data_IF_886732686690
#
_entry.id   IF_886732686690
#
_cell.length_a   1.000
_cell.length_b   1.000
_cell.length_c   1.000
_cell.angle_alpha   90.00
_cell.angle_beta   90.00
_cell.angle_gamma   90.00
#
_symmetry.space_group_name_H-M   'P 1'
#
loop_
_entity.id
_entity.type
_entity.pdbx_description
1 polymer ?
#
# COMPACT_ATOMS: atom_id res chain seq x y z
N UNK A 1 -24.65 -13.65 13.65
CA UNK A 1 -24.84 -12.07 13.54
C UNK A 1 -26.57 -12.17 12.88
N UNK A 2 -27.31 -10.76 13.82
CA UNK A 2 -28.36 -10.27 13.15
C UNK A 2 -28.04 -9.52 11.87
N UNK A 3 -29.11 -9.30 10.78
CA UNK A 3 -28.67 -8.86 9.36
C UNK A 3 -28.27 -7.46 9.76
N UNK A 4 -28.87 -6.63 11.01
CA UNK A 4 -27.89 -5.21 11.09
C UNK A 4 -26.90 -5.52 11.20
N UNK A 5 -26.19 -6.28 12.01
CA UNK A 5 -24.57 -6.20 12.49
C UNK A 5 -24.10 -7.01 11.38
N UNK A 6 -24.66 -7.88 10.15
CA UNK A 6 -23.73 -8.24 9.21
C UNK A 6 -23.88 -7.22 8.18
N UNK A 7 -25.02 -6.36 8.13
CA UNK A 7 -24.71 -5.08 6.99
C UNK A 7 -23.41 -4.09 7.60
N UNK A 8 -23.70 -3.72 9.28
CA UNK A 8 -22.36 -2.98 9.85
C UNK A 8 -20.86 -3.21 9.10
N UNK A 9 -20.55 -4.68 9.55
CA UNK A 9 -19.72 -5.40 9.21
C UNK A 9 -19.42 -5.27 7.86
N UNK A 10 -20.19 -5.48 6.62
CA UNK A 10 -19.85 -5.37 5.44
C UNK A 10 -19.52 -3.87 4.98
N UNK A 11 -20.35 -2.73 5.53
CA UNK A 11 -20.15 -1.62 4.96
C UNK A 11 -18.93 -1.05 6.23
N UNK A 12 -18.11 -1.56 7.26
CA UNK A 12 -17.15 -1.13 7.88
C UNK A 12 -15.86 -1.74 6.81
N UNK A 13 -16.09 -3.07 6.73
CA UNK A 13 -15.33 -3.75 5.90
C UNK A 13 -14.85 -2.79 4.05
N UNK A 14 -15.89 -2.26 3.62
CA UNK A 14 -16.19 -2.12 1.99
C UNK A 14 -15.27 -0.74 2.69
N UNK A 15 -15.41 0.30 3.87
CA UNK A 15 -14.79 1.48 3.83
C UNK A 15 -13.69 1.69 4.22
N UNK A 16 -13.08 0.13 4.99
CA UNK A 16 -11.78 -0.06 5.30
C UNK A 16 -10.86 -0.69 3.96
N UNK A 17 -11.66 -1.24 3.23
CA UNK A 17 -11.09 -1.68 1.87
C UNK A 17 -10.79 -0.46 1.07
N UNK A 18 -11.79 0.33 0.54
CA UNK A 18 -11.76 1.49 0.19
C UNK A 18 -10.46 2.62 0.80
N UNK A 19 -10.32 2.28 2.02
CA UNK A 19 -8.38 2.89 2.64
C UNK A 19 -7.72 2.29 2.77
N UNK A 20 -7.58 0.88 2.38
CA UNK A 20 -7.05 0.02 1.36
C UNK A 20 -6.08 0.23 0.24
N UNK A 21 -7.07 0.08 -0.60
CA UNK A 21 -6.68 0.71 -2.11
C UNK A 21 -5.94 2.12 -2.16
N UNK A 22 -6.47 2.97 -1.57
CA UNK A 22 -5.72 4.33 -1.90
C UNK A 22 -4.71 4.40 -1.10
N UNK A 23 -3.71 3.49 -0.10
CA UNK A 23 -3.09 3.31 0.62
C UNK A 23 -1.93 2.45 -0.57
N UNK A 24 -2.75 2.15 -1.16
CA UNK A 24 -1.88 1.13 -1.73
C UNK A 24 -1.45 1.92 -3.52
N UNK A 25 -2.03 2.49 -3.56
CA UNK A 25 -1.60 3.75 -4.73
C UNK A 25 -0.58 4.60 -4.29
N UNK A 26 -1.02 5.36 -3.07
CA UNK A 26 -0.09 6.14 -2.30
C UNK A 26 1.68 5.11 -2.29
N UNK A 27 1.82 3.66 -1.48
CA UNK A 27 2.84 3.30 -1.95
C UNK A 27 3.45 3.25 -3.28
N UNK A 28 2.41 2.70 -4.85
CA UNK A 28 3.31 2.42 -5.72
C UNK A 28 3.42 3.87 -6.43
N UNK A 29 2.72 5.25 -5.63
CA UNK A 29 3.64 6.57 -6.54
C UNK A 29 4.68 6.94 -5.80
N UNK A 30 5.03 6.47 -4.28
CA UNK A 30 5.99 7.07 -4.14
C UNK A 30 7.08 6.11 -4.25
N UNK A 31 6.94 4.48 -4.72
CA UNK A 31 7.67 3.73 -5.25
C UNK A 31 8.51 4.31 -6.50
N UNK A 32 7.60 4.44 -7.59
CA UNK A 32 7.80 5.41 -8.68
C UNK A 32 9.08 6.86 -8.58
N UNK A 33 8.46 7.69 -7.49
CA UNK A 33 9.25 8.70 -6.85
C UNK A 33 10.60 8.13 -6.60
N UNK A 34 10.69 7.10 -5.73
CA UNK A 34 11.83 6.82 -5.18
C UNK A 34 12.78 5.93 -6.81
N UNK A 35 11.97 5.26 -7.41
CA UNK A 35 12.68 4.68 -8.45
C UNK A 35 13.79 6.18 -9.14
N UNK A 36 12.63 7.14 -9.51
CA UNK A 36 13.03 8.35 -9.92
C UNK A 36 14.32 8.78 -9.60
N UNK A 37 14.61 9.12 -8.63
CA UNK A 37 15.31 9.82 -7.45
C UNK A 37 16.37 8.84 -7.74
N UNK A 38 16.35 7.50 -7.98
CA UNK A 38 17.44 6.39 -7.76
C UNK A 38 18.23 6.21 -9.68
N UNK A 39 17.50 6.50 -9.96
CA UNK A 39 17.95 7.16 -11.93
C UNK A 39 18.33 8.36 -11.78
N UNK A 40 18.07 9.50 -11.12
CA UNK A 40 19.15 10.42 -10.97
C UNK A 40 19.91 10.76 -10.23
N UNK A 41 20.00 9.71 -9.25
CA UNK A 41 21.58 9.78 -8.67
C UNK A 41 23.05 9.06 -9.25
N UNK A 42 22.10 8.10 -10.15
CA UNK A 42 23.04 7.31 -10.78
C UNK A 42 23.34 7.94 -12.22
N UNK A 43 22.98 8.89 -13.07
CA UNK A 43 22.97 9.58 -14.14
C UNK A 43 24.01 10.78 -13.38
N UNK A 44 23.61 10.67 -12.02
CA UNK A 44 24.22 12.18 -11.32
C UNK A 44 25.50 12.14 -11.00
N UNK A 45 25.66 10.47 -10.85
CA UNK A 45 27.35 10.08 -10.60
C UNK A 45 28.37 10.16 -11.67
N UNK A 46 29.46 10.55 -11.53
CA UNK A 46 30.41 10.81 -12.87
C UNK A 46 31.23 9.33 -12.70
N UNK A 47 30.40 8.70 -13.88
CA UNK A 47 31.21 7.26 -14.35
C UNK A 47 32.92 7.33 -14.70
N UNK A 48 33.64 7.01 -13.57
CA UNK A 48 35.19 7.41 -14.35
C UNK A 48 34.98 6.25 -15.11
N UNK A 49 35.90 5.85 -15.92
CA UNK A 49 36.16 4.33 -16.96
C UNK A 49 37.38 4.40 -16.09
N UNK A 50 37.37 3.37 -15.92
CA UNK A 50 38.96 2.81 -15.20
C UNK A 50 40.19 3.44 -15.48
N UNK A 51 40.70 4.26 -14.74
CA UNK A 51 42.21 4.02 -14.28
C UNK A 51 42.71 3.54 -13.35
N UNK A 52 43.27 3.00 -12.89
CA UNK A 52 43.70 2.00 -10.98
C UNK A 52 44.47 2.87 -9.93
N UNK A 53 43.83 3.93 -9.76
CA UNK A 53 43.25 5.13 -8.77
C UNK A 53 42.24 4.84 -7.89
N UNK A 54 41.87 4.46 -7.16
CA UNK A 54 41.09 4.76 -5.75
C UNK A 54 41.44 6.14 -5.07
N UNK A 55 40.67 6.88 -6.01
CA UNK A 55 40.32 8.22 -4.72
C UNK A 55 39.09 8.00 -4.17
N UNK A 56 39.62 7.15 -2.84
CA UNK A 56 38.25 6.96 -2.39
C UNK A 56 39.01 8.19 -1.10
N UNK A 57 39.74 8.90 -1.04
CA UNK A 57 39.78 10.45 -0.07
C UNK A 57 38.95 11.30 0.02
N UNK A 58 38.25 11.53 0.83
CA UNK A 58 37.59 12.01 1.63
C UNK A 58 36.41 13.34 0.81
N UNK A 59 36.19 13.48 -0.44
CA UNK A 59 35.72 14.06 -1.22
C UNK A 59 35.27 13.96 -2.38
N UNK A 60 34.27 12.84 -2.61
CA UNK A 60 33.36 12.71 -4.32
C UNK A 60 32.71 14.08 -4.21
N UNK A 61 33.03 14.65 -5.49
CA UNK A 61 32.75 15.69 -6.42
C UNK A 61 31.41 14.93 -6.81
N UNK A 62 29.93 15.46 -5.75
CA UNK A 62 28.92 15.38 -5.90
C UNK A 62 28.57 16.73 -6.91
N UNK A 63 27.68 16.16 -7.69
CA UNK A 63 27.07 17.53 -8.47
C UNK A 63 26.48 18.40 -7.41
N UNK A 64 26.46 19.39 -7.14
CA UNK A 64 25.81 20.45 -6.22
C UNK A 64 24.34 19.86 -5.91
N UNK A 65 23.37 19.29 -6.37
CA UNK A 65 22.28 18.76 -6.11
C UNK A 65 22.36 17.23 -5.41
N UNK A 66 23.28 16.59 -5.76
CA UNK A 66 23.36 15.40 -5.17
C UNK A 66 23.20 15.03 -3.00
N UNK A 67 23.36 15.95 -2.38
CA UNK A 67 23.11 15.39 -0.73
C UNK A 67 22.28 15.77 -0.92
N UNK A 68 21.18 17.03 -1.55
CA UNK A 68 19.69 17.44 -1.27
C UNK A 68 19.05 16.12 -1.52
N UNK A 69 19.16 15.52 -2.92
CA UNK A 69 18.72 14.44 -3.98
C UNK A 69 18.57 13.31 -2.65
N UNK A 70 19.67 12.85 -2.08
CA UNK A 70 19.71 11.60 -0.74
C UNK A 70 18.98 11.79 0.19
N UNK A 71 18.64 13.37 0.48
CA UNK A 71 18.19 13.26 1.89
C UNK A 71 16.37 13.73 1.13
N UNK A 72 15.87 13.95 0.05
CA UNK A 72 14.73 13.83 0.24
C UNK A 72 14.50 12.10 -0.23
N UNK A 73 15.19 11.19 -0.81
CA UNK A 73 15.40 9.53 -0.84
C UNK A 73 15.20 9.19 0.39
N UNK A 74 15.79 9.34 1.52
CA UNK A 74 15.53 8.94 3.12
C UNK A 74 14.53 9.24 3.21
N UNK A 75 14.17 10.68 2.82
CA UNK A 75 12.26 11.00 3.60
C UNK A 75 11.56 10.03 3.00
N UNK A 76 11.16 10.21 1.52
CA UNK A 76 10.33 9.19 0.74
C UNK A 76 10.36 8.14 1.26
N UNK A 77 11.78 7.37 1.37
CA UNK A 77 11.66 5.76 1.97
C UNK A 77 11.21 5.52 3.73
N UNK A 78 11.72 6.40 4.37
CA UNK A 78 10.65 6.33 5.53
C UNK A 78 9.23 6.93 5.45
N UNK A 79 8.39 7.87 4.55
CA UNK A 79 7.08 7.68 4.22
C UNK A 79 6.58 6.33 3.84
N UNK A 80 7.06 5.59 2.77
CA UNK A 80 7.06 4.49 1.87
C UNK A 80 6.69 3.06 3.38
N UNK A 81 8.02 3.09 4.39
CA UNK A 81 7.81 2.10 4.69
C UNK A 81 6.55 2.58 6.10
N UNK A 82 6.82 3.58 6.54
CA UNK A 82 5.37 3.83 7.28
C UNK A 82 3.96 3.47 6.86
N UNK A 83 3.71 3.65 5.55
CA UNK A 83 2.49 3.17 4.83
C UNK A 83 2.59 1.99 4.45
N UNK A 84 3.24 1.62 4.35
CA UNK A 84 3.85 -0.20 4.29
C UNK A 84 3.23 -1.09 5.28
N UNK A 85 3.97 -0.54 6.15
CA UNK A 85 3.56 -1.00 7.66
C UNK A 85 1.75 -0.83 8.62
N UNK A 86 1.53 0.35 7.81
CA UNK A 86 -0.21 1.20 8.13
C UNK A 86 -0.65 -0.10 7.05
N UNK A 87 -0.52 -0.35 6.18
CA UNK A 87 -1.12 -1.59 4.84
C UNK A 87 -1.02 -2.49 5.16
N UNK A 88 -0.03 -3.27 5.79
CA UNK A 88 0.11 -4.46 6.22
C UNK A 88 -1.36 -4.49 7.64
N UNK A 89 -1.10 -4.14 8.32
CA UNK A 89 -1.77 -4.23 9.49
C UNK A 89 -3.31 -4.13 9.31
N UNK A 90 -3.47 -3.15 8.38
CA UNK A 90 -4.92 -2.71 8.09
C UNK A 90 -5.35 -4.38 6.90
N UNK A 91 -4.80 -4.12 5.68
CA UNK A 91 -4.96 -6.09 5.14
C UNK A 91 -4.99 -6.85 6.51
N UNK A 92 -4.53 -7.35 7.43
CA UNK A 92 -4.86 -8.33 8.47
C UNK A 92 -6.29 -8.23 8.73
N UNK A 93 -6.34 -7.17 9.36
CA UNK A 93 -7.62 -7.08 9.73
C UNK A 93 -8.73 -7.05 9.26
N UNK A 94 -8.77 -6.38 7.48
CA UNK A 94 -9.71 -6.83 6.48
C UNK A 94 -9.72 -8.28 6.42
N UNK A 95 -8.66 -8.84 6.33
CA UNK A 95 -8.52 -10.11 6.35
C UNK A 95 -9.50 -11.22 7.59
N UNK A 96 -9.52 -10.65 8.67
CA UNK A 96 -9.78 -11.73 9.88
C UNK A 96 -11.95 -11.15 9.42
N UNK A 97 -11.89 -9.53 9.90
CA UNK A 97 -13.40 -9.37 9.12
C UNK A 97 -13.46 -10.09 8.06
N UNK A 98 -13.36 -10.38 7.06
CA UNK A 98 -14.06 -11.00 6.13
C UNK A 98 -14.40 -12.75 6.48
N UNK A 99 -13.78 -13.00 7.33
CA UNK A 99 -13.46 -14.62 7.86
C UNK A 99 -14.71 -13.98 8.64
N UNK A 100 -14.85 -13.98 9.53
CA UNK A 100 -16.19 -13.41 10.19
C UNK A 100 -16.94 -13.12 9.38
N UNK A 101 -17.88 -12.33 8.78
CA UNK A 101 -18.81 -12.21 7.31
C UNK A 101 -18.79 -13.34 6.96
N UNK A 102 -17.75 -14.12 6.16
CA UNK A 102 -18.19 -15.23 5.43
C UNK A 102 -18.61 -16.57 6.08
N UNK A 103 -18.00 -17.00 7.51
CA UNK A 103 -18.36 -17.76 8.04
C UNK A 103 -19.87 -17.91 9.18
N UNK A 104 -20.09 -16.47 8.95
CA UNK A 104 -22.08 -15.84 9.11
C UNK A 104 -22.39 -15.97 8.06
N UNK A 105 -21.98 -15.92 6.98
CA UNK A 105 -22.77 -16.15 6.06
C UNK A 105 -23.16 -17.27 5.60
N UNK A 106 -21.85 -18.37 5.84
CA UNK A 106 -22.26 -19.82 5.42
C UNK A 106 -23.22 -20.46 6.52
N UNK A 107 -22.99 -20.16 7.64
CA UNK A 107 -23.99 -20.75 8.45
C UNK A 107 -25.23 -20.44 8.46
N UNK A 108 -25.80 -19.45 7.87
CA UNK A 108 -26.96 -19.09 7.81
C UNK A 108 -27.79 -19.81 7.04
N UNK A 109 -29.35 -19.95 7.22
CA UNK A 109 -29.97 -20.47 6.20
C UNK A 109 -31.59 -19.78 5.90
N UNK A 110 -32.20 -20.49 4.87
CA UNK A 110 -33.33 -20.11 4.99
C UNK A 110 -33.37 -18.54 4.10
N UNK A 111 -34.39 -17.85 4.65
CA UNK A 111 -34.76 -15.88 4.33
C UNK A 111 -33.49 -15.48 4.67
N UNK A 112 -32.88 -15.54 5.91
CA UNK A 112 -31.81 -15.31 6.64
C UNK A 112 -30.53 -14.99 5.44
N UNK A 113 -30.51 -16.44 4.84
CA UNK A 113 -28.95 -16.26 4.05
C UNK A 113 -29.38 -15.59 2.57
N UNK A 114 -30.83 -15.18 2.47
CA UNK A 114 -31.55 -14.47 0.48
C UNK A 114 -31.15 -13.14 1.01
N UNK A 115 -31.37 -12.75 2.67
CA UNK A 115 -31.10 -11.38 2.67
C UNK A 115 -29.55 -10.89 3.13
N UNK A 116 -28.74 -11.86 3.72
CA UNK A 116 -27.56 -11.45 3.62
C UNK A 116 -26.94 -11.24 2.37
N UNK A 117 -27.07 -12.37 1.32
CA UNK A 117 -27.03 -12.59 -0.02
C UNK A 117 -27.10 -10.66 -0.58
N UNK A 118 -28.33 -10.62 -0.77
CA UNK A 118 -28.75 -9.14 -1.16
C UNK A 118 -27.47 -7.98 -0.41
N UNK A 119 -27.21 -8.10 0.77
CA UNK A 119 -26.42 -7.29 1.47
C UNK A 119 -24.80 -7.29 0.83
N UNK A 120 -24.29 -8.30 0.82
CA UNK A 120 -22.94 -8.73 0.28
C UNK A 120 -22.86 -8.18 -1.19
N UNK A 121 -24.15 -8.47 -1.99
CA UNK A 121 -24.12 -8.01 -3.34
C UNK A 121 -24.03 -6.52 -3.37
N UNK A 122 -24.90 -5.99 -2.52
CA UNK A 122 -25.12 -4.51 -2.83
C UNK A 122 -23.24 -4.16 -2.02
N UNK A 123 -22.87 -4.09 -1.30
CA UNK A 123 -21.46 -3.85 -0.56
C UNK A 123 -20.53 -4.58 -1.62
N UNK A 124 -20.77 -5.36 -1.94
CA UNK A 124 -19.39 -6.03 -2.69
C UNK A 124 -18.93 -6.15 -4.17
N UNK A 125 -20.17 -5.76 -4.91
CA UNK A 125 -20.25 -5.49 -6.02
C UNK A 125 -19.29 -4.57 -6.60
N UNK A 126 -19.05 -3.10 -6.02
CA UNK A 126 -18.40 -2.03 -6.00
C UNK A 126 -16.28 -2.58 -6.53
N UNK A 127 -15.78 -4.24 -5.75
CA UNK A 127 -15.10 -4.80 -5.71
C UNK A 127 -15.14 -5.43 -7.23
N UNK A 128 -15.78 -6.41 -7.89
CA UNK A 128 -15.77 -6.95 -8.71
C UNK A 128 -15.73 -5.91 -10.16
N UNK A 129 -15.64 -4.89 -10.38
CA UNK A 129 -15.31 -4.22 -11.32
C UNK A 129 -13.92 -3.54 -11.49
N UNK A 130 -12.93 -3.84 -10.90
CA UNK A 130 -11.49 -3.54 -10.79
C UNK A 130 -10.83 -4.57 -11.39
#
# INVERSE_FOLDING_TARGET
MNLTEFERNLSSFSAGYETYTKLMSDIKRLDNLIQANEQQLNDSLIKIPFTHLYFVDGLGIFKHQTPTLLKQNKQLIIKYNRKLMKSKKLSSSLHEQLEIIRNDYLSSNGEESEAKAKLAIKYLKQFWQI
#
